data_IF_120290562562
#
_entry.id   IF_120290562562
#
_cell.length_a   1.000
_cell.length_b   1.000
_cell.length_c   1.000
_cell.angle_alpha   90.00
_cell.angle_beta   90.00
_cell.angle_gamma   90.00
#
_symmetry.space_group_name_H-M   'P 1'
#
loop_
_entity.id
_entity.type
_entity.pdbx_description
1 polymer ?
#
# COMPACT_ATOMS: atom_id res chain seq x y z
N UNK A 1 3.87 -7.67 19.32
CA UNK A 1 3.88 -7.00 19.35
C UNK A 1 3.35 -6.37 18.11
N UNK A 2 3.68 -6.50 17.18
CA UNK A 2 3.29 -6.38 16.05
C UNK A 2 1.77 -6.22 15.35
N UNK A 3 0.50 -7.16 16.01
CA UNK A 3 -0.72 -6.93 16.24
C UNK A 3 -0.92 -5.58 16.80
N UNK A 4 -0.39 -5.16 17.91
CA UNK A 4 -1.22 -3.81 18.42
C UNK A 4 -1.00 -2.62 17.65
N UNK A 5 0.51 -2.99 16.79
CA UNK A 5 0.76 -1.25 16.84
C UNK A 5 -0.01 -1.53 15.20
N UNK A 6 -0.21 -2.22 14.55
CA UNK A 6 -1.14 -2.45 13.10
C UNK A 6 -2.58 -1.69 13.62
N UNK A 7 -3.00 -2.43 14.70
CA UNK A 7 -4.47 -1.54 15.11
C UNK A 7 -4.10 -0.64 15.38
N UNK A 8 -2.94 0.08 15.97
CA UNK A 8 -3.07 1.33 16.43
C UNK A 8 -3.04 2.31 14.99
N UNK A 9 -1.78 1.94 13.92
CA UNK A 9 -2.13 2.39 12.36
C UNK A 9 -3.36 2.39 11.86
N UNK A 10 -4.17 1.51 11.99
CA UNK A 10 -5.46 0.91 11.17
C UNK A 10 -6.57 2.36 12.04
N UNK A 11 -6.37 2.60 12.94
CA UNK A 11 -7.37 3.52 13.53
C UNK A 11 -6.78 4.72 13.55
N UNK A 12 -5.58 4.90 13.20
CA UNK A 12 -5.38 6.45 13.10
C UNK A 12 -5.53 6.95 11.41
N UNK A 13 -5.57 5.83 10.97
CA UNK A 13 -5.86 6.10 9.52
C UNK A 13 -7.08 6.39 9.14
N UNK A 14 -7.98 5.26 9.55
CA UNK A 14 -9.77 6.10 9.87
C UNK A 14 -9.40 7.34 10.29
N UNK A 15 -9.12 7.54 11.63
CA UNK A 15 -9.31 8.87 12.00
C UNK A 15 -8.89 10.15 10.76
N UNK A 16 -7.71 9.79 10.23
CA UNK A 16 -7.11 10.91 9.23
C UNK A 16 -7.26 10.84 7.78
N UNK A 17 -7.70 9.56 7.26
CA UNK A 17 -7.89 9.89 5.88
C UNK A 17 -9.15 9.64 5.75
N UNK A 18 -10.09 9.00 6.57
CA UNK A 18 -11.41 8.90 6.31
C UNK A 18 -12.04 6.73 6.24
N UNK A 19 -10.87 6.60 6.37
CA UNK A 19 -11.04 4.40 6.40
C UNK A 19 -10.15 3.88 5.84
N UNK A 20 -10.22 2.74 5.09
CA UNK A 20 -9.77 1.99 4.01
C UNK A 20 -10.65 2.19 2.95
N UNK A 21 -9.76 2.53 1.97
CA UNK A 21 -10.48 2.94 0.50
C UNK A 21 -11.04 1.54 -0.50
N UNK A 22 -12.46 1.59 -0.12
CA UNK A 22 -12.93 0.79 -1.24
C UNK A 22 -12.88 0.70 -2.61
N UNK A 23 -12.71 -0.52 -3.08
CA UNK A 23 -12.81 0.25 -4.73
C UNK A 23 -13.86 -1.09 -5.14
N UNK A 24 -14.84 -0.54 -5.95
CA UNK A 24 -16.02 -1.07 -7.15
C UNK A 24 -15.34 -1.94 -8.08
N UNK A 25 -16.24 -3.05 -8.33
CA UNK A 25 -15.68 -3.53 -9.60
C UNK A 25 -15.97 -2.41 -10.54
N UNK A 26 -14.74 -3.12 -11.77
CA UNK A 26 -14.72 -2.07 -13.17
C UNK A 26 -14.16 -0.81 -13.02
N UNK A 27 -13.22 -0.58 -11.57
CA UNK A 27 -12.46 0.37 -11.62
C UNK A 27 -11.15 0.03 -11.83
N UNK A 28 -10.38 0.99 -12.54
CA UNK A 28 -8.85 0.75 -12.70
C UNK A 28 -7.95 1.20 -11.61
N UNK A 29 -7.60 -0.05 -11.05
CA UNK A 29 -6.50 0.17 -9.50
C UNK A 29 -5.20 -0.14 -10.14
N UNK A 30 -4.55 0.28 -9.40
CA UNK A 30 -3.03 0.57 -9.46
C UNK A 30 -1.92 -0.32 -7.85
N UNK A 31 -1.52 -1.12 -8.30
CA UNK A 31 -0.99 -1.67 -7.16
C UNK A 31 0.40 -1.48 -6.43
N UNK A 32 0.56 -0.94 -5.21
CA UNK A 32 2.13 -0.35 -4.71
C UNK A 32 3.01 -1.59 -4.65
N UNK A 33 4.27 -1.89 -5.17
CA UNK A 33 5.06 -2.90 -5.30
C UNK A 33 5.95 -2.78 -4.05
N UNK A 34 5.54 -2.74 -2.47
CA UNK A 34 6.08 -2.74 -1.29
C UNK A 34 7.43 -3.22 -0.84
N UNK A 35 7.21 -4.77 -1.76
CA UNK A 35 8.41 -5.75 -1.84
C UNK A 35 9.65 -5.00 -2.31
N UNK A 36 9.41 -4.43 -3.71
CA UNK A 36 10.72 -3.35 -3.86
C UNK A 36 10.94 -2.23 -3.58
N UNK A 37 10.11 -1.41 -2.53
CA UNK A 37 10.09 -0.61 -2.13
C UNK A 37 11.43 -0.57 -0.89
N UNK A 38 11.15 -1.75 0.08
CA UNK A 38 12.15 -1.96 1.12
C UNK A 38 13.09 -2.67 0.80
N UNK A 39 13.66 -2.83 -1.10
CA UNK A 39 15.15 -3.78 -0.59
C UNK A 39 15.74 -2.81 -1.44
N UNK A 40 16.80 -2.86 -1.33
CA UNK A 40 18.32 -2.04 -2.61
C UNK A 40 18.59 -3.12 -3.36
N UNK A 41 17.60 -3.35 -4.61
CA UNK A 41 17.56 -4.37 -5.84
C UNK A 41 17.48 -3.58 -7.23
N UNK A 42 18.54 -4.18 -7.98
CA UNK A 42 18.77 -3.66 -9.19
C UNK A 42 17.21 -3.68 -9.73
N UNK A 43 16.19 -4.71 -9.76
CA UNK A 43 15.22 -4.46 -10.05
C UNK A 43 14.03 -3.18 -9.39
N UNK A 44 14.49 -2.91 -8.10
CA UNK A 44 13.91 -1.47 -8.03
C UNK A 44 14.44 -0.29 -8.82
N UNK A 45 15.75 -0.54 -9.22
CA UNK A 45 15.91 1.14 -10.10
C UNK A 45 15.43 0.85 -11.13
N UNK A 46 14.95 -0.54 -11.80
CA UNK A 46 14.63 -0.89 -13.11
C UNK A 46 13.08 -0.70 -13.36
N UNK A 47 12.10 -1.40 -12.33
CA UNK A 47 11.14 -1.39 -12.57
C UNK A 47 9.76 -0.53 -11.61
N UNK A 48 8.79 -0.14 -12.41
CA UNK A 48 8.19 0.94 -11.60
C UNK A 48 7.24 0.76 -10.45
N UNK A 49 7.45 1.41 -9.69
CA UNK A 49 6.65 1.31 -8.42
C UNK A 49 5.19 0.92 -8.33
N UNK A 50 4.54 1.33 -9.32
CA UNK A 50 3.20 0.85 -9.51
C UNK A 50 2.78 -0.08 -10.65
N UNK A 51 1.75 -0.72 -10.11
CA UNK A 51 1.63 -1.82 -11.26
C UNK A 51 0.73 -1.26 -12.42
N UNK A 52 0.56 -1.64 -13.66
CA UNK A 52 -0.27 -1.21 -15.01
C UNK A 52 -1.71 -1.35 -14.05
N UNK A 53 -2.66 -0.27 -14.25
CA UNK A 53 -4.21 -0.38 -14.01
C UNK A 53 -4.89 -1.25 -14.79
#
# INVERSE_FOLDING_TARGET
HAIRRKAAFDRRVEWKQGGPKVFEPGQLVQIHRSNLFNTLSLDRKLRLMWSPP
#
